data_IF_385982256675
#
_entry.id   IF_385982256675
#
_cell.length_a   1.000
_cell.length_b   1.000
_cell.length_c   1.000
_cell.angle_alpha   90.00
_cell.angle_beta   90.00
_cell.angle_gamma   90.00
#
_symmetry.space_group_name_H-M   'P 1'
#
loop_
_entity.id
_entity.type
_entity.pdbx_description
1 polymer ?
#
# COMPACT_ATOMS: atom_id res chain seq x y z
N UNK A 1 -21.41 58.43 1.03
CA UNK A 1 -22.45 57.06 0.52
C UNK A 1 -21.73 56.78 -0.68
N UNK A 2 -21.13 55.67 -0.98
CA UNK A 2 -21.27 54.46 -2.32
C UNK A 2 -20.78 53.37 -1.14
N UNK A 3 -21.29 52.54 -2.36
CA UNK A 3 -21.29 50.82 -1.72
C UNK A 3 -20.06 49.78 -1.76
N UNK A 4 -19.79 49.02 -0.54
CA UNK A 4 -19.00 47.94 -0.55
C UNK A 4 -19.56 46.53 -1.14
N UNK A 5 -18.92 46.27 -2.30
CA UNK A 5 -19.79 45.29 -2.98
C UNK A 5 -18.94 44.09 -2.49
N UNK A 6 -20.06 43.04 -1.67
CA UNK A 6 -19.66 41.94 -1.38
C UNK A 6 -19.36 40.81 -2.33
N UNK A 7 -18.14 39.87 -2.35
CA UNK A 7 -17.40 38.66 -2.38
C UNK A 7 -18.58 37.58 -2.46
N UNK A 8 -19.20 37.05 -3.04
CA UNK A 8 -20.15 35.51 -2.41
C UNK A 8 -19.15 34.66 -1.83
N UNK A 9 -18.90 34.22 -0.77
CA UNK A 9 -18.86 33.11 0.21
C UNK A 9 -18.90 31.91 -0.71
N UNK A 10 -17.69 31.47 -1.30
CA UNK A 10 -17.45 30.11 -1.81
C UNK A 10 -17.79 28.93 -0.94
N UNK A 11 -18.47 28.19 -0.93
CA UNK A 11 -18.99 26.97 0.43
C UNK A 11 -17.51 26.41 0.30
N UNK A 12 -16.83 27.03 1.84
CA UNK A 12 -15.62 26.04 2.11
C UNK A 12 -15.86 24.37 2.54
N UNK A 13 -15.64 23.62 1.28
CA UNK A 13 -15.49 22.64 1.79
C UNK A 13 -14.80 21.69 3.15
N UNK A 14 -15.47 22.07 4.05
CA UNK A 14 -14.83 21.63 5.17
C UNK A 14 -14.14 20.04 4.98
N UNK A 15 -12.45 20.26 4.55
CA UNK A 15 -12.32 19.23 4.17
C UNK A 15 -12.13 18.40 5.20
N UNK A 16 -12.31 17.27 5.73
CA UNK A 16 -12.40 15.88 6.87
C UNK A 16 -11.09 16.15 7.05
N UNK A 17 -10.40 16.31 8.50
CA UNK A 17 -9.16 16.14 8.64
C UNK A 17 -8.63 14.61 8.56
N UNK A 18 -7.59 14.37 8.03
CA UNK A 18 -6.79 13.20 7.79
C UNK A 18 -7.13 12.38 8.97
N UNK A 19 -7.47 11.37 9.11
CA UNK A 19 -7.52 10.24 10.45
C UNK A 19 -6.00 10.51 11.13
N UNK A 20 -5.82 10.11 12.26
CA UNK A 20 -4.88 9.92 12.66
C UNK A 20 -4.11 8.49 12.50
N UNK A 21 -2.98 8.98 12.43
CA UNK A 21 -2.01 8.14 11.47
C UNK A 21 -2.09 6.80 12.31
N UNK A 22 -2.55 6.35 13.78
CA UNK A 22 -2.63 5.44 13.86
C UNK A 22 -3.67 4.32 13.54
N UNK A 23 -4.76 5.47 13.31
CA UNK A 23 -6.36 4.84 12.41
C UNK A 23 -5.58 4.44 10.59
N UNK A 24 -4.52 5.00 10.66
CA UNK A 24 -3.92 4.70 9.05
C UNK A 24 -2.74 4.15 8.88
N UNK A 25 -1.73 2.73 9.62
CA UNK A 25 -0.90 2.95 9.70
C UNK A 25 -0.18 2.71 8.48
N UNK A 26 0.96 3.63 8.55
CA UNK A 26 2.20 3.92 7.25
C UNK A 26 3.31 2.86 7.31
N UNK A 27 4.01 1.96 6.81
CA UNK A 27 5.23 1.99 6.51
C UNK A 27 6.05 2.47 5.89
N UNK A 28 7.14 3.32 6.05
CA UNK A 28 8.02 3.19 5.30
C UNK A 28 9.72 3.23 5.41
N UNK A 29 10.34 2.61 4.43
CA UNK A 29 11.51 2.19 5.03
C UNK A 29 12.40 3.36 4.05
N UNK A 30 13.65 3.13 5.55
CA UNK A 30 14.97 4.57 5.22
C UNK A 30 16.05 3.98 4.76
N UNK A 31 16.73 3.91 4.39
CA UNK A 31 18.26 3.35 3.86
C UNK A 31 19.13 4.79 3.76
N UNK A 32 20.43 4.35 4.43
CA UNK A 32 21.31 6.11 4.37
C UNK A 32 22.89 5.57 3.72
N UNK A 33 23.25 5.91 3.21
CA UNK A 33 24.72 5.83 2.88
C UNK A 33 25.51 7.26 2.99
N UNK A 34 26.83 7.19 2.67
CA UNK A 34 28.00 7.90 2.73
C UNK A 34 27.97 8.11 1.35
N UNK A 35 28.68 9.22 1.01
CA UNK A 35 28.98 9.82 -0.58
C UNK A 35 29.74 8.93 -1.19
N UNK A 36 29.71 8.53 -2.19
CA UNK A 36 30.37 7.82 -2.86
C UNK A 36 30.16 6.79 -3.92
N UNK A 37 28.87 6.96 -4.80
CA UNK A 37 28.36 6.00 -5.42
C UNK A 37 27.83 4.53 -5.19
N UNK A 38 27.34 4.49 -4.01
CA UNK A 38 26.38 3.43 -3.54
C UNK A 38 25.23 3.32 -4.02
N UNK A 39 24.51 4.21 -4.90
CA UNK A 39 23.47 4.52 -4.97
C UNK A 39 22.62 3.09 -5.80
N UNK A 40 23.15 2.31 -6.44
CA UNK A 40 22.87 1.03 -6.74
C UNK A 40 22.30 0.49 -5.70
N UNK A 41 23.33 0.06 -4.84
CA UNK A 41 23.22 -1.01 -3.93
C UNK A 41 22.21 -0.42 -2.74
N UNK A 42 22.21 0.84 -2.51
CA UNK A 42 20.88 1.22 -1.81
C UNK A 42 19.75 1.37 -2.47
N UNK A 43 19.48 1.42 -3.69
CA UNK A 43 18.17 1.15 -4.35
C UNK A 43 18.05 -0.32 -4.42
N UNK A 44 18.95 -1.34 -4.63
CA UNK A 44 18.80 -2.44 -4.83
C UNK A 44 18.33 -3.20 -2.99
N UNK A 45 19.07 -2.72 -2.30
CA UNK A 45 18.36 -3.16 -0.49
C UNK A 45 16.83 -2.89 -0.41
N UNK A 46 16.47 -1.22 -0.25
CA UNK A 46 15.54 -1.16 -0.14
C UNK A 46 14.42 -1.56 -1.11
N UNK A 47 15.01 -1.99 -2.60
CA UNK A 47 13.88 -2.69 -3.51
C UNK A 47 13.68 -4.32 -2.60
N UNK A 48 14.90 -5.03 -2.07
CA UNK A 48 14.52 -6.32 -1.99
C UNK A 48 14.30 -6.68 -0.56
N UNK A 49 14.08 -5.34 0.75
CA UNK A 49 13.23 -4.83 1.79
C UNK A 49 11.90 -5.02 1.54
N UNK A 50 11.83 -4.20 0.63
CA UNK A 50 10.38 -4.19 0.55
C UNK A 50 9.57 -5.32 -0.68
N UNK A 51 10.43 -5.74 -1.41
CA UNK A 51 9.95 -7.51 -2.03
C UNK A 51 9.54 -8.33 -0.59
N UNK A 52 10.56 -8.59 0.42
CA UNK A 52 10.15 -8.99 1.43
C UNK A 52 8.99 -8.92 2.32
N UNK A 53 8.74 -7.34 2.25
CA UNK A 53 7.26 -6.76 2.80
C UNK A 53 6.15 -7.61 2.00
N UNK A 54 6.04 -6.87 1.13
CA UNK A 54 4.86 -7.22 0.27
C UNK A 54 4.71 -9.38 0.26
N UNK A 55 5.80 -10.10 0.26
CA UNK A 55 5.52 -11.37 -0.01
C UNK A 55 4.80 -12.01 1.54
N UNK A 56 5.56 -10.91 2.84
CA UNK A 56 4.95 -11.40 3.95
C UNK A 56 4.09 -10.94 4.35
N UNK A 57 2.99 -9.80 3.97
CA UNK A 57 1.36 -9.34 3.36
C UNK A 57 0.75 -10.32 2.90
N UNK A 58 1.58 -10.68 1.55
CA UNK A 58 0.82 -11.98 0.96
C UNK A 58 0.24 -13.07 1.53
N UNK A 59 1.66 -13.33 2.54
CA UNK A 59 1.32 -14.86 3.41
C UNK A 59 0.23 -14.37 4.33
N UNK A 60 0.22 -13.26 5.34
CA UNK A 60 -0.49 -12.89 6.32
C UNK A 60 -2.19 -12.72 5.73
N UNK A 61 -1.94 -12.54 4.64
CA UNK A 61 -3.92 -12.40 4.10
C UNK A 61 -3.79 -13.41 3.91
N UNK A 62 -3.33 -14.89 3.10
CA UNK A 62 -3.49 -15.43 2.92
C UNK A 62 -3.70 -16.68 3.52
N UNK A 63 -3.14 -16.71 4.78
CA UNK A 63 -3.23 -17.33 6.37
C UNK A 63 -4.63 -16.64 6.74
N UNK A 64 -4.91 -15.86 6.90
CA UNK A 64 -6.12 -15.07 7.37
C UNK A 64 -7.53 -14.98 6.35
N UNK A 65 -6.99 -15.26 4.95
CA UNK A 65 -8.44 -16.10 4.48
C UNK A 65 -8.90 -16.83 4.37
N UNK A 66 -8.04 -18.08 4.37
CA UNK A 66 -7.94 -19.25 4.90
C UNK A 66 -8.45 -19.33 5.93
N UNK A 67 -8.44 -18.97 7.35
CA UNK A 67 -8.91 -19.45 9.01
C UNK A 67 -10.36 -18.48 8.31
N UNK A 68 -10.81 -17.54 7.85
CA UNK A 68 -11.75 -17.04 7.26
C UNK A 68 -12.77 -17.96 6.49
N UNK A 69 -12.43 -18.44 5.29
CA UNK A 69 -13.19 -19.61 5.02
C UNK A 69 -13.49 -21.07 5.81
N UNK A 70 -12.03 -21.42 6.19
CA UNK A 70 -12.64 -22.54 7.00
C UNK A 70 -13.63 -22.52 8.27
N UNK A 71 -14.14 -21.26 8.39
CA UNK A 71 -15.23 -21.00 9.80
C UNK A 71 -16.31 -20.89 9.31
N UNK A 72 -16.89 -20.46 7.91
CA UNK A 72 -17.77 -20.23 7.25
C UNK A 72 -18.34 -21.53 6.79
N UNK A 73 -17.48 -22.43 6.72
CA UNK A 73 -17.64 -23.73 5.84
C UNK A 73 -18.55 -25.02 7.16
N UNK A 74 -18.44 -24.15 8.54
CA UNK A 74 -19.53 -25.21 9.26
C UNK A 74 -20.79 -25.59 8.91
N UNK A 75 -21.47 -26.76 8.62
CA UNK A 75 -21.91 -27.30 8.26
C UNK A 75 -23.45 -26.76 9.43
N UNK A 76 -24.48 -26.24 8.54
CA UNK A 76 -26.19 -26.12 9.19
C UNK A 76 -26.35 -28.14 9.23
N UNK A 77 -26.13 -28.93 10.38
CA UNK A 77 -27.01 -30.06 11.00
C UNK A 77 -28.13 -30.19 10.04
N UNK A 78 -28.58 -30.11 9.09
CA UNK A 78 -29.81 -30.79 8.71
C UNK A 78 -29.13 -31.65 7.47
N UNK A 79 -29.64 -33.17 7.67
CA UNK A 79 -28.91 -34.07 7.22
C UNK A 79 -29.67 -34.10 5.63
N UNK A 80 -28.87 -34.87 4.83
CA UNK A 80 -29.31 -35.41 3.69
C UNK A 80 -28.43 -35.74 2.65
N UNK A 81 -28.06 -36.63 2.70
CA UNK A 81 -28.28 -37.56 1.07
C UNK A 81 -27.15 -37.28 0.12
N UNK A 82 -26.31 -38.02 -0.35
CA UNK A 82 -25.84 -38.75 -1.62
C UNK A 82 -25.87 -38.09 -2.86
N UNK A 83 -24.54 -37.36 -3.56
CA UNK A 83 -24.56 -37.15 -5.14
C UNK A 83 -22.78 -37.65 -5.39
N UNK A 84 -22.89 -38.53 -6.32
CA UNK A 84 -22.18 -38.97 -7.04
C UNK A 84 -21.66 -37.52 -7.80
N UNK A 85 -20.34 -37.06 -8.19
CA UNK A 85 -19.63 -37.33 -9.18
C UNK A 85 -20.08 -36.16 -10.15
N UNK A 86 -20.03 -34.85 -9.90
CA UNK A 86 -19.96 -33.44 -10.91
C UNK A 86 -18.70 -33.06 -10.28
N UNK A 87 -17.55 -33.01 -10.94
CA UNK A 87 -16.52 -32.22 -10.82
C UNK A 87 -16.70 -30.59 -11.30
N UNK A 88 -17.71 -29.44 -11.20
CA UNK A 88 -18.05 -28.83 -11.50
C UNK A 88 -16.86 -27.55 -10.79
N UNK A 89 -16.28 -26.56 -11.41
CA UNK A 89 -15.06 -26.49 -11.50
C UNK A 89 -15.04 -25.00 -9.89
N UNK A 90 -15.64 -25.51 -9.06
CA UNK A 90 -15.17 -24.78 -7.66
C UNK A 90 -13.95 -24.90 -7.62
N UNK A 91 -14.05 -23.33 -7.51
CA UNK A 91 -12.68 -22.80 -6.81
C UNK A 91 -12.15 -23.28 -5.25
N UNK A 92 -10.87 -24.03 -4.76
CA UNK A 92 -10.92 -24.35 -3.63
C UNK A 92 -10.72 -23.27 -2.93
N UNK A 93 -10.68 -23.66 -1.24
CA UNK A 93 -10.80 -21.66 -0.78
C UNK A 93 -9.52 -22.06 -0.45
N UNK A 94 -8.54 -22.21 -0.66
CA UNK A 94 -6.86 -22.21 -1.15
C UNK A 94 -6.96 -20.95 -2.17
N UNK A 95 -7.55 -21.49 -3.46
CA UNK A 95 -7.18 -20.88 -4.61
C UNK A 95 -8.21 -19.50 -4.55
N UNK A 96 -8.91 -19.03 -3.49
CA UNK A 96 -10.06 -18.15 -3.33
C UNK A 96 -9.37 -17.23 -2.56
N UNK A 97 -8.81 -17.73 -1.03
CA UNK A 97 -7.28 -16.91 -0.57
C UNK A 97 -6.42 -16.42 -1.12
N UNK A 98 -5.55 -17.25 -2.37
CA UNK A 98 -4.32 -16.33 -2.91
C UNK A 98 -5.44 -15.14 -3.69
N UNK A 99 -5.86 -15.18 -4.20
CA UNK A 99 -6.97 -14.46 -5.57
C UNK A 99 -7.44 -13.22 -4.62
N UNK A 100 -7.97 -13.44 -3.61
CA UNK A 100 -8.64 -12.25 -2.74
C UNK A 100 -7.54 -11.85 -2.43
N UNK A 101 -6.57 -12.64 -1.55
CA UNK A 101 -5.20 -11.66 -1.05
C UNK A 101 -4.27 -10.54 -2.14
N UNK A 102 -4.43 -11.63 -3.60
CA UNK A 102 -3.70 -10.82 -4.51
C UNK A 102 -4.44 -9.25 -4.78
N UNK A 103 -6.07 -10.05 -4.86
CA UNK A 103 -6.89 -8.70 -5.17
C UNK A 103 -6.69 -7.06 -4.06
N UNK A 104 -6.51 -7.46 -2.91
CA UNK A 104 -5.93 -6.87 -1.81
C UNK A 104 -5.28 -5.56 -1.79
N UNK A 105 -3.84 -6.93 -2.17
CA UNK A 105 -2.86 -5.70 -1.89
C UNK A 105 -2.53 -5.44 -3.24
N UNK A 106 -3.38 -5.85 -4.64
CA UNK A 106 -3.25 -4.78 -5.75
C UNK A 106 -4.12 -3.18 -5.51
N UNK A 107 -4.75 -2.81 -4.22
CA UNK A 107 -5.19 -1.77 -3.76
C UNK A 107 -4.36 -0.93 -3.42
N UNK A 108 -3.26 -1.34 -2.58
CA UNK A 108 -2.62 -0.26 -2.10
C UNK A 108 -1.36 -0.23 -3.14
N UNK A 109 -1.05 1.73 -3.16
CA UNK A 109 -1.07 1.97 -4.01
C UNK A 109 0.35 2.14 -4.39
N UNK A 110 1.56 2.34 -3.14
CA UNK A 110 2.76 1.70 -3.18
C UNK A 110 3.24 1.05 -1.76
N UNK A 111 4.30 0.82 -1.46
CA UNK A 111 5.49 1.31 -0.09
C UNK A 111 6.42 2.49 -0.44
N UNK A 112 6.71 3.16 0.20
CA UNK A 112 7.02 4.47 0.49
C UNK A 112 8.67 4.18 0.92
N UNK A 113 9.75 4.58 -0.02
CA UNK A 113 11.09 4.64 1.28
C UNK A 113 11.56 5.98 0.48
N UNK A 114 12.65 5.91 1.62
CA UNK A 114 13.34 8.00 1.85
C UNK A 114 14.92 6.95 1.80
N UNK A 115 15.48 7.36 0.56
CA UNK A 115 16.84 7.10 0.74
C UNK A 115 17.63 8.65 1.15
N UNK A 116 18.97 8.35 2.00
CA UNK A 116 19.76 9.43 2.49
C UNK A 116 20.88 9.16 1.57
N UNK A 117 21.68 9.95 1.21
CA UNK A 117 22.70 10.29 0.74
C UNK A 117 23.68 11.17 0.73
N UNK A 118 24.53 11.14 1.60
CA UNK A 118 25.63 12.19 2.33
C UNK A 118 24.52 13.36 2.81
N UNK A 119 24.43 14.33 2.48
CA UNK A 119 23.58 15.38 2.40
C UNK A 119 21.90 15.26 1.90
N UNK A 120 21.76 14.85 0.67
CA UNK A 120 20.74 14.39 -0.39
C UNK A 120 19.54 13.27 0.15
N UNK A 121 18.28 13.91 -0.12
CA UNK A 121 16.96 12.78 0.64
C UNK A 121 16.33 12.93 -0.80
N UNK A 122 15.96 11.66 -1.14
CA UNK A 122 15.77 10.91 -1.81
C UNK A 122 14.23 10.41 -1.55
N UNK A 123 12.69 10.29 -2.25
CA UNK A 123 12.03 9.59 -2.08
C UNK A 123 11.82 8.62 -3.32
N UNK A 124 11.74 7.48 -2.98
CA UNK A 124 11.53 6.10 -3.48
C UNK A 124 10.02 5.37 -3.54
N UNK A 125 9.94 4.54 -3.73
CA UNK A 125 8.54 3.75 -3.53
C UNK A 125 8.27 2.46 -4.23
N UNK A 126 8.20 1.49 -4.13
CA UNK A 126 7.75 0.34 -4.86
C UNK A 126 6.15 -0.18 -4.96
N UNK A 127 5.54 -0.41 -5.89
CA UNK A 127 4.68 -0.96 -5.57
C UNK A 127 4.36 -2.45 -6.46
N UNK A 128 3.31 -3.09 -6.13
CA UNK A 128 2.77 -4.52 -6.24
C UNK A 128 2.44 -4.95 -7.76
N UNK A 129 2.49 -5.64 -8.69
CA UNK A 129 1.82 -6.10 -9.93
C UNK A 129 2.39 -7.71 -9.82
N UNK A 130 0.97 -8.27 -9.49
CA UNK A 130 0.96 -9.47 -9.37
C UNK A 130 2.18 -9.96 -8.49
N UNK A 131 3.15 -11.08 -8.76
CA UNK A 131 4.20 -11.76 -7.99
C UNK A 131 5.12 -10.51 -7.34
N UNK A 132 5.15 -9.59 -8.48
CA UNK A 132 6.59 -8.40 -8.94
C UNK A 132 6.09 -7.19 -7.99
N UNK A 133 7.66 -7.16 -7.34
CA UNK A 133 7.50 -5.41 -6.67
C UNK A 133 8.56 -4.53 -7.59
N UNK A 134 7.68 -3.82 -8.15
CA UNK A 134 8.19 -3.16 -9.10
C UNK A 134 8.87 -1.85 -8.60
N UNK A 135 10.18 -1.15 -8.94
CA UNK A 135 10.70 0.13 -7.59
C UNK A 135 10.86 1.29 -8.88
N UNK A 136 10.22 1.79 -7.84
CA UNK A 136 9.58 3.67 -8.64
C UNK A 136 11.27 4.37 -8.39
N UNK A 137 11.36 5.27 -9.12
CA UNK A 137 12.71 6.18 -8.71
C UNK A 137 12.65 7.04 -7.91
N UNK A 138 13.64 7.18 -8.02
CA UNK A 138 14.42 7.94 -6.79
C UNK A 138 14.37 9.86 -7.04
N UNK A 139 12.89 10.34 -6.10
CA UNK A 139 12.97 11.77 -6.67
C UNK A 139 13.50 12.81 -5.72
N UNK A 140 14.72 13.46 -5.95
CA UNK A 140 15.32 14.33 -4.93
C UNK A 140 13.91 15.36 -4.44
N UNK A 141 14.17 15.55 -3.02
CA UNK A 141 13.14 16.04 -2.57
C UNK A 141 13.33 16.82 -1.48
N UNK A 142 15.17 16.65 -1.10
CA UNK A 142 15.17 17.51 -0.12
C UNK A 142 17.03 17.22 0.38
N UNK A 143 17.77 17.92 1.66
CA UNK A 143 18.76 17.96 1.94
C UNK A 143 18.62 18.17 3.39
N UNK A 144 19.80 17.85 4.23
CA UNK A 144 19.73 17.45 5.70
C UNK A 144 19.96 19.14 6.60
N UNK A 145 19.67 19.85 5.38
CA UNK A 145 19.75 21.38 5.87
C UNK A 145 18.39 21.95 5.54
N UNK A 146 17.58 21.42 4.61
CA UNK A 146 16.08 21.75 4.88
C UNK A 146 14.92 20.85 5.18
N UNK A 147 14.14 21.62 6.18
CA UNK A 147 12.82 21.10 6.61
C UNK A 147 12.00 20.29 5.65
N UNK A 148 11.46 19.05 5.56
CA UNK A 148 10.53 18.95 4.79
C UNK A 148 9.50 18.67 5.44
N UNK A 149 8.28 19.28 4.91
CA UNK A 149 7.09 18.78 5.25
C UNK A 149 6.33 17.19 4.55
N UNK A 150 6.83 16.04 4.91
CA UNK A 150 5.82 15.26 3.91
C UNK A 150 4.34 15.44 4.29
N UNK A 151 3.32 15.64 3.34
CA UNK A 151 1.95 15.52 4.00
C UNK A 151 1.69 14.36 3.41
N UNK A 152 0.43 13.67 3.86
CA UNK A 152 -0.18 12.02 3.37
C UNK A 152 -1.12 12.97 3.27
N UNK A 153 -2.06 12.90 1.82
CA UNK A 153 -3.46 13.22 1.77
C UNK A 153 -3.47 11.46 1.37
N UNK A 154 -4.83 11.28 1.80
CA UNK A 154 -5.69 10.25 1.64
C UNK A 154 -6.75 10.89 0.39
N UNK A 155 -6.34 10.90 -0.73
CA UNK A 155 -6.50 11.39 -2.02
C UNK A 155 -6.07 10.55 -3.53
N UNK A 156 -6.50 10.49 -3.92
CA UNK A 156 -6.39 9.59 -5.81
C UNK A 156 -5.45 10.90 -6.48
N UNK A 157 -4.30 10.57 -6.65
CA UNK A 157 -3.50 11.50 -7.16
C UNK A 157 -3.66 11.16 -8.74
N UNK A 158 -4.38 12.38 -8.98
CA UNK A 158 -4.79 12.12 -10.57
C UNK A 158 -3.61 12.94 -11.53
N UNK A 159 -2.42 12.16 -12.21
CA UNK A 159 -1.83 12.14 -13.23
C UNK A 159 -2.29 13.28 -14.45
N UNK A 160 -2.44 14.61 -14.58
CA UNK A 160 -2.18 15.11 -15.74
C UNK A 160 -1.23 14.43 -16.76
#
# INVERSE_FOLDING_TARGET
MSCAQGFPAHPSTIATPPPPLLDVPIVVSIEVKRSGGDEQRQTLQVGTWQAAQWNMWSQLLEGRLLQKYSIDTTPSEDGGGGGEGANDGSMSSAERAVAESDRLLGTLPYIPAILIRGHSWYLAATFRQGDKTILWREYAFGTTQSVVVMLVSSGTILYL
#
